data_IF_729005069536
#
_entry.id   IF_729005069536
#
_cell.length_a   1.000
_cell.length_b   1.000
_cell.length_c   1.000
_cell.angle_alpha   90.00
_cell.angle_beta   90.00
_cell.angle_gamma   90.00
#
_symmetry.space_group_name_H-M   'P 1'
#
loop_
_entity.id
_entity.type
_entity.pdbx_description
1 polymer ?
#
# COMPACT_ATOMS: atom_id res chain seq x y z
N UNK A 1 -24.77 -0.09 18.30
CA UNK A 1 -23.54 0.10 17.53
C UNK A 1 -22.63 1.17 17.75
N UNK A 2 -21.74 0.87 17.91
CA UNK A 2 -20.59 2.00 18.29
C UNK A 2 -20.51 3.07 17.57
N UNK A 3 -19.97 4.06 17.81
CA UNK A 3 -20.37 5.47 17.64
C UNK A 3 -19.42 5.39 16.33
N UNK A 4 -19.19 5.86 14.85
CA UNK A 4 -18.59 6.34 13.94
C UNK A 4 -17.12 6.67 14.57
N UNK A 5 -16.22 6.71 14.66
CA UNK A 5 -15.01 7.67 15.38
C UNK A 5 -14.72 8.71 13.98
N UNK A 6 -15.16 8.39 12.85
CA UNK A 6 -14.67 9.14 11.66
C UNK A 6 -13.15 9.11 11.72
N UNK A 7 -12.42 8.46 11.98
CA UNK A 7 -10.98 8.13 11.64
C UNK A 7 -10.14 6.80 10.81
N UNK A 8 -9.09 7.27 10.18
CA UNK A 8 -8.54 6.35 9.89
C UNK A 8 -7.62 6.49 9.82
N UNK A 9 -6.85 4.95 10.20
CA UNK A 9 -5.77 4.86 10.44
C UNK A 9 -4.51 4.40 9.28
N UNK A 10 -3.50 4.66 9.81
CA UNK A 10 -2.41 4.35 8.76
C UNK A 10 -0.70 4.68 9.36
N UNK A 11 -0.20 3.62 8.82
CA UNK A 11 1.16 3.56 9.57
C UNK A 11 2.36 4.69 8.90
N UNK A 12 2.74 5.19 9.28
CA UNK A 12 3.80 6.69 9.57
C UNK A 12 3.60 7.80 10.46
N UNK A 13 4.17 8.57 9.67
CA UNK A 13 4.11 10.32 10.45
C UNK A 13 2.86 11.18 9.60
N UNK A 14 2.68 12.10 10.23
CA UNK A 14 1.49 12.97 9.08
C UNK A 14 2.84 13.93 8.50
N UNK A 15 1.57 13.67 7.13
CA UNK A 15 2.51 14.24 5.37
C UNK A 15 3.46 12.86 4.75
N UNK A 16 3.27 11.57 5.30
CA UNK A 16 3.48 10.31 4.54
C UNK A 16 2.71 10.31 3.40
N UNK A 17 3.23 9.19 2.75
CA UNK A 17 2.35 8.65 1.75
C UNK A 17 0.90 7.92 1.68
N UNK A 18 1.03 7.68 3.00
CA UNK A 18 -0.27 7.11 3.39
C UNK A 18 -1.28 7.99 4.03
N UNK A 19 -0.65 9.50 4.47
CA UNK A 19 -1.57 10.52 5.28
C UNK A 19 -2.60 10.92 3.77
N UNK A 20 -1.59 11.27 2.81
CA UNK A 20 -2.01 11.28 1.44
C UNK A 20 -3.18 10.58 0.91
N UNK A 21 -2.71 9.33 1.14
CA UNK A 21 -3.93 8.36 0.65
C UNK A 21 -5.26 8.28 1.54
N UNK A 22 -5.20 8.30 2.66
CA UNK A 22 -6.08 8.87 3.36
C UNK A 22 -6.81 10.11 3.00
N UNK A 23 -6.43 11.40 2.76
CA UNK A 23 -6.91 12.78 2.19
C UNK A 23 -7.70 12.52 1.56
N UNK A 24 -7.06 12.04 0.32
CA UNK A 24 -7.21 11.74 -1.10
C UNK A 24 -8.51 10.92 -1.14
N UNK A 25 -8.39 9.85 -0.48
CA UNK A 25 -9.82 9.10 -1.02
C UNK A 25 -10.77 9.52 0.09
N UNK A 26 -10.44 9.77 1.45
CA UNK A 26 -11.53 9.89 2.59
C UNK A 26 -11.31 11.44 2.96
N UNK A 27 -11.95 12.26 2.44
CA UNK A 27 -11.19 13.77 2.69
C UNK A 27 -12.21 14.39 3.81
N UNK A 28 -13.00 13.64 4.41
CA UNK A 28 -14.20 14.29 5.09
C UNK A 28 -13.56 13.11 6.84
N UNK A 29 -12.56 12.33 6.56
CA UNK A 29 -12.34 11.72 7.45
C UNK A 29 -10.92 12.28 8.46
N UNK A 30 -10.61 11.59 9.88
CA UNK A 30 -9.30 12.20 10.33
C UNK A 30 -8.12 11.42 9.91
N UNK A 31 -7.20 11.40 9.73
CA UNK A 31 -5.79 10.58 9.54
C UNK A 31 -5.81 10.17 11.05
N UNK A 32 -5.59 9.02 11.50
CA UNK A 32 -4.65 8.79 12.32
C UNK A 32 -3.10 8.04 12.35
N UNK A 33 -2.34 8.73 12.59
CA UNK A 33 -0.98 8.18 12.25
C UNK A 33 -0.13 7.13 13.10
N UNK A 34 0.04 6.29 12.99
CA UNK A 34 0.55 5.24 13.80
C UNK A 34 1.52 4.56 13.86
N UNK A 35 2.93 3.98 14.94
CA UNK A 35 3.79 3.72 14.63
C UNK A 35 4.38 2.54 13.82
N UNK A 36 3.61 1.39 13.87
CA UNK A 36 3.74 0.34 13.39
C UNK A 36 2.74 0.16 12.48
N UNK A 37 2.91 -0.94 11.66
CA UNK A 37 1.48 -1.49 11.27
C UNK A 37 0.47 -2.16 12.11
N UNK A 38 1.15 -3.01 13.18
CA UNK A 38 0.26 -3.41 13.80
C UNK A 38 -0.67 -2.59 14.35
N UNK A 39 -0.05 -1.40 14.92
CA UNK A 39 -0.67 -0.14 15.83
C UNK A 39 -1.89 0.22 14.94
N UNK A 40 -1.85 0.49 13.56
CA UNK A 40 -2.66 0.77 12.50
C UNK A 40 -3.96 -0.34 12.39
N UNK A 41 -3.34 -1.82 12.22
CA UNK A 41 -4.30 -2.43 12.40
C UNK A 41 -5.71 -3.12 13.46
N UNK A 42 -4.66 -2.86 14.94
CA UNK A 42 -5.30 -2.80 16.29
C UNK A 42 -6.02 -1.71 16.48
N UNK A 43 -5.52 -0.47 15.92
CA UNK A 43 -6.75 1.04 16.11
C UNK A 43 -8.13 0.54 15.73
N UNK A 44 -8.59 -0.27 14.23
CA UNK A 44 -9.33 -0.90 13.32
C UNK A 44 -10.10 -1.62 14.81
N UNK A 45 -9.57 -2.58 15.10
CA UNK A 45 -9.55 -3.69 15.96
C UNK A 45 -10.43 -3.61 17.25
N UNK A 46 -9.83 -2.50 17.84
CA UNK A 46 -10.26 -1.99 19.44
C UNK A 46 -11.59 -0.54 18.80
N UNK A 47 -11.74 -0.52 17.66
CA UNK A 47 -12.80 0.20 17.64
C UNK A 47 -12.29 1.82 17.98
N UNK A 48 -11.00 2.40 17.72
CA UNK A 48 -10.40 3.23 17.79
C UNK A 48 -10.37 3.83 16.20
N UNK A 49 -10.19 3.68 15.59
CA UNK A 49 -10.55 3.81 14.10
C UNK A 49 -11.43 2.98 12.89
N UNK A 50 -12.29 3.73 11.90
CA UNK A 50 -13.60 3.31 11.31
C UNK A 50 -12.56 2.14 10.49
N UNK A 51 -11.23 2.91 10.37
CA UNK A 51 -10.89 2.21 8.84
C UNK A 51 -9.44 2.15 8.71
N UNK A 52 -8.75 1.62 7.68
CA UNK A 52 -6.99 1.51 8.01
C UNK A 52 -6.42 1.84 6.68
N UNK A 53 -6.03 2.42 6.26
CA UNK A 53 -5.20 2.78 5.04
C UNK A 53 -3.54 2.46 4.59
N UNK A 54 -3.96 1.35 4.07
CA UNK A 54 -2.32 0.11 4.00
C UNK A 54 -1.58 -0.35 2.51
N UNK A 55 -0.70 0.29 2.84
CA UNK A 55 0.08 0.18 1.64
C UNK A 55 0.20 -1.29 1.55
N UNK A 56 0.20 -1.83 0.17
CA UNK A 56 0.66 -3.39 0.18
C UNK A 56 1.42 -3.66 -0.66
N UNK A 57 1.52 -3.03 -1.78
CA UNK A 57 2.75 -3.11 -2.58
C UNK A 57 3.08 -0.96 -3.60
N UNK A 58 4.38 -1.54 -4.15
CA UNK A 58 4.86 -0.39 -4.64
C UNK A 58 5.41 -0.85 -6.32
N UNK A 59 4.98 -0.51 -7.47
CA UNK A 59 5.84 -1.03 -8.58
C UNK A 59 7.73 -0.90 -8.06
N UNK A 60 8.16 -0.07 -7.49
CA UNK A 60 9.52 -0.25 -7.87
C UNK A 60 10.18 -1.09 -6.63
N UNK A 61 9.56 -0.69 -5.09
CA UNK A 61 9.93 -1.44 -3.95
C UNK A 61 9.90 -2.84 -4.01
N UNK A 62 8.54 -2.93 -4.77
CA UNK A 62 8.18 -4.86 -4.58
C UNK A 62 6.90 -4.63 -3.41
N UNK A 63 6.46 -5.97 -2.93
CA UNK A 63 5.66 -6.31 -2.00
C UNK A 63 6.35 -5.16 -0.26
N UNK A 64 5.04 -5.01 0.33
CA UNK A 64 5.20 -4.71 1.70
C UNK A 64 5.04 -6.23 2.66
N UNK A 65 6.55 -6.58 2.86
CA UNK A 65 6.51 -7.95 3.91
C UNK A 65 5.33 -7.98 4.59
N UNK A 66 5.34 -6.92 5.62
CA UNK A 66 4.77 -7.15 6.66
C UNK A 66 3.30 -7.15 6.25
N UNK A 67 2.79 -6.85 5.93
CA UNK A 67 1.29 -6.79 5.52
C UNK A 67 1.12 -8.19 5.71
N UNK A 68 1.90 -8.63 4.26
CA UNK A 68 1.30 -10.13 3.61
C UNK A 68 1.49 -11.29 5.46
N UNK A 69 2.05 -10.59 6.91
CA UNK A 69 1.61 -11.64 7.57
C UNK A 69 0.73 -11.08 8.32
N UNK A 70 0.45 -9.57 8.80
CA UNK A 70 -0.47 -9.60 9.51
C UNK A 70 -2.07 -9.29 8.95
N UNK A 71 -2.32 -9.45 7.59
CA UNK A 71 -3.69 -9.28 6.45
C UNK A 71 -3.94 -10.57 7.23
N UNK A 72 -3.60 -11.70 6.72
CA UNK A 72 -3.99 -13.25 7.11
C UNK A 72 -4.33 -13.32 8.32
N UNK A 73 -3.69 -12.72 9.60
CA UNK A 73 -3.86 -13.73 10.87
C UNK A 73 -4.88 -12.27 11.51
N UNK A 74 -5.37 -11.13 11.15
CA UNK A 74 -5.94 -10.17 10.93
C UNK A 74 -7.88 -10.60 11.24
N UNK A 75 -8.58 -9.74 12.09
CA UNK A 75 -9.92 -10.17 11.86
C UNK A 75 -10.62 -8.70 10.78
N UNK A 76 -9.55 -8.00 9.78
CA UNK A 76 -10.15 -7.04 9.22
C UNK A 76 -10.30 -7.73 7.79
N UNK A 77 -10.97 -6.56 7.06
CA UNK A 77 -11.59 -7.05 5.78
C UNK A 77 -11.18 -6.23 4.68
N UNK A 78 -10.63 -6.50 3.25
CA UNK A 78 -11.17 -5.16 2.85
C UNK A 78 -12.14 -4.83 2.28
N UNK A 79 -12.34 -3.68 2.01
CA UNK A 79 -13.30 -3.09 1.13
C UNK A 79 -12.88 -2.07 -0.09
N UNK A 80 -11.83 -1.66 -0.10
CA UNK A 80 -11.36 -1.35 -1.38
C UNK A 80 -9.61 -0.86 -1.54
N UNK A 81 -9.70 -0.65 -2.24
CA UNK A 81 -8.29 -0.20 -2.85
C UNK A 81 -7.83 1.12 -3.51
N UNK A 82 -6.46 1.52 -3.18
CA UNK A 82 -6.41 2.74 -4.17
C UNK A 82 -4.82 2.96 -4.19
N UNK A 83 -4.75 3.49 -5.62
CA UNK A 83 -3.47 3.47 -5.59
C UNK A 83 -3.08 5.38 -6.06
N UNK A 84 -1.49 5.62 -5.63
CA UNK A 84 -0.93 7.02 -5.61
C UNK A 84 -0.26 6.66 -6.14
N UNK A 85 0.33 7.56 -7.21
CA UNK A 85 1.39 8.09 -7.53
C UNK A 85 2.52 8.60 -6.37
N UNK A 86 3.99 8.09 -6.39
CA UNK A 86 4.74 8.94 -5.16
C UNK A 86 5.77 9.37 -5.97
N UNK A 87 5.81 10.81 -5.38
CA UNK A 87 6.44 11.83 -6.00
C UNK A 87 7.20 12.48 -4.64
N UNK A 88 8.35 12.87 -4.87
CA UNK A 88 9.63 13.15 -3.97
C UNK A 88 9.65 14.83 -3.90
N UNK A 89 9.27 15.58 -3.08
CA UNK A 89 9.74 17.28 -3.18
C UNK A 89 11.11 17.23 -2.51
N UNK A 90 11.86 18.27 -2.98
CA UNK A 90 13.14 18.63 -2.20
C UNK A 90 12.50 19.58 -1.13
N UNK A 91 12.71 19.50 0.08
CA UNK A 91 12.15 20.59 0.77
C UNK A 91 13.16 21.39 2.08
N UNK A 92 12.98 22.32 1.81
CA UNK A 92 13.86 23.23 2.79
C UNK A 92 13.04 24.17 3.86
N UNK A 93 13.99 24.62 4.69
CA UNK A 93 13.76 25.66 5.26
C UNK A 93 13.62 26.91 4.47
N UNK A 94 12.29 27.88 4.87
CA UNK A 94 12.42 28.98 4.37
C UNK A 94 13.03 30.00 4.03
N UNK A 95 13.46 30.35 2.81
CA UNK A 95 14.51 30.79 2.22
C UNK A 95 16.00 30.47 2.21
N UNK A 96 16.03 29.30 1.94
CA UNK A 96 17.33 28.63 1.59
C UNK A 96 17.86 28.41 0.38
N UNK A 97 19.02 28.85 -0.56
CA UNK A 97 18.89 28.50 -1.46
C UNK A 97 19.92 26.93 -1.28
N UNK A 98 19.64 26.76 -2.95
CA UNK A 98 20.42 25.27 -3.21
C UNK A 98 21.97 25.08 -2.92
N UNK A 99 23.22 26.49 -3.12
CA UNK A 99 23.92 26.19 -2.84
C UNK A 99 24.36 26.02 -1.00
N UNK A 100 23.43 26.11 -0.33
CA UNK A 100 23.55 26.03 0.86
C UNK A 100 22.80 24.83 1.53
N UNK A 101 22.43 23.99 0.47
CA UNK A 101 22.71 22.48 1.00
C UNK A 101 23.46 22.14 0.70
N UNK A 102 23.94 20.71 1.65
CA UNK A 102 25.12 20.02 1.75
C UNK A 102 24.78 18.39 2.45
N UNK A 103 23.40 17.93 2.50
CA UNK A 103 22.79 17.14 3.19
C UNK A 103 21.49 16.62 2.61
N UNK A 104 20.85 15.83 2.43
CA UNK A 104 19.35 15.12 2.14
C UNK A 104 18.72 13.89 2.95
N UNK A 105 17.93 14.40 3.37
CA UNK A 105 17.59 13.11 4.47
C UNK A 105 15.57 12.86 3.78
N UNK A 106 15.96 11.32 4.00
CA UNK A 106 14.83 11.08 4.06
C UNK A 106 14.64 9.02 4.17
N UNK A 107 13.80 8.54 4.32
CA UNK A 107 13.89 7.49 4.01
C UNK A 107 14.79 6.44 2.87
N UNK A 108 15.05 5.49 3.14
CA UNK A 108 16.52 4.70 2.32
C UNK A 108 15.48 4.53 0.96
N UNK A 109 14.48 3.59 0.95
CA UNK A 109 13.71 3.85 -0.75
C UNK A 109 13.59 4.94 -1.34
N UNK A 110 13.39 6.11 -0.57
CA UNK A 110 13.00 7.66 -1.95
C UNK A 110 14.15 8.36 -1.92
N UNK A 111 15.65 8.12 -1.12
CA UNK A 111 17.26 8.62 -0.72
C UNK A 111 17.02 7.20 -2.41
N UNK A 112 17.54 6.43 -2.73
CA UNK A 112 17.33 5.41 -3.43
C UNK A 112 16.56 5.74 -5.20
N UNK A 113 15.48 6.05 -5.11
CA UNK A 113 14.79 6.87 -5.86
C UNK A 113 15.52 8.07 -6.74
N UNK A 114 16.19 8.68 -5.56
CA UNK A 114 16.39 10.47 -6.25
C UNK A 114 17.62 10.28 -6.22
N UNK A 115 18.57 9.37 -6.30
CA UNK A 115 20.04 9.00 -6.08
C UNK A 115 20.72 9.64 -7.01
N UNK A 116 20.35 9.52 -8.81
CA UNK A 116 21.03 10.61 -9.62
C UNK A 116 20.84 11.73 -9.23
N UNK A 117 19.64 12.27 -8.91
CA UNK A 117 19.39 13.84 -8.23
C UNK A 117 20.36 14.27 -7.14
N UNK A 118 20.74 13.69 -6.54
CA UNK A 118 21.38 13.82 -5.15
C UNK A 118 22.57 13.71 -5.90
N UNK A 119 23.06 12.62 -6.45
CA UNK A 119 24.64 12.95 -6.84
C UNK A 119 25.14 14.10 -7.79
N UNK A 120 23.92 14.49 -8.53
CA UNK A 120 24.40 15.74 -9.74
C UNK A 120 24.30 16.81 -8.98
N UNK A 121 23.71 17.00 -8.00
CA UNK A 121 24.23 18.10 -6.97
C UNK A 121 25.07 17.99 -5.96
N UNK A 122 26.07 16.72 -5.37
CA UNK A 122 27.05 16.91 -4.79
C UNK A 122 26.48 16.58 -3.39
N UNK A 123 24.98 16.29 -3.75
CA UNK A 123 24.57 16.40 -1.33
C UNK A 123 25.00 14.89 -0.70
N UNK A 124 25.06 14.86 0.07
CA UNK A 124 25.32 13.62 1.30
C UNK A 124 23.88 13.23 1.52
N UNK A 125 23.31 11.58 1.31
CA UNK A 125 22.13 11.60 1.73
C UNK A 125 22.04 10.72 2.91
N UNK A 126 21.26 10.90 3.93
CA UNK A 126 21.11 10.83 5.23
C UNK A 126 19.69 10.06 5.34
N UNK A 127 20.14 9.05 5.87
CA UNK A 127 19.06 7.75 6.08
C UNK A 127 18.02 8.25 7.56
N UNK A 128 16.44 8.54 7.21
CA UNK A 128 15.75 8.89 8.70
C UNK A 128 14.74 7.50 8.59
N UNK A 129 14.21 7.53 9.43
CA UNK A 129 12.97 6.50 9.44
C UNK A 129 11.89 6.49 8.90
N UNK A 130 11.28 7.94 8.33
CA UNK A 130 10.75 7.89 7.22
C UNK A 130 10.63 9.17 6.46
N UNK A 131 9.56 9.39 5.18
CA UNK A 131 10.04 10.57 4.62
C UNK A 131 9.56 11.69 5.28
N UNK A 132 8.20 11.70 5.83
CA UNK A 132 7.99 13.02 6.95
C UNK A 132 8.52 13.44 7.48
N UNK A 133 8.70 12.06 8.92
CA UNK A 133 10.10 12.11 9.38
C UNK A 133 11.04 12.87 8.78
N UNK A 134 11.81 13.17 7.89
CA UNK A 134 12.67 13.73 7.65
C UNK A 134 12.19 15.19 7.56
N UNK A 135 11.46 15.54 7.09
CA UNK A 135 10.47 16.90 6.51
C UNK A 135 10.38 17.55 8.13
N UNK A 136 9.86 16.72 8.92
CA UNK A 136 9.77 17.39 10.25
C UNK A 136 11.48 17.57 11.51
N UNK A 137 11.78 17.01 11.37
CA UNK A 137 13.18 16.55 11.43
C UNK A 137 14.29 17.94 11.16
N UNK A 138 13.97 18.58 9.17
CA UNK A 138 14.62 19.67 8.96
C UNK A 138 13.98 20.73 9.43
N UNK A 139 12.36 20.77 9.74
CA UNK A 139 11.99 22.07 10.41
C UNK A 139 12.09 22.13 12.07
N UNK A 140 12.80 21.28 12.47
CA UNK A 140 13.18 21.45 13.97
C UNK A 140 13.82 21.87 13.75
N UNK A 141 15.37 21.24 13.11
CA UNK A 141 16.68 21.47 13.39
C UNK A 141 17.29 22.89 13.40
N UNK A 142 16.21 23.55 11.85
CA UNK A 142 16.77 24.39 11.37
C UNK A 142 17.89 25.13 11.08
N UNK A 143 18.72 24.15 10.46
CA UNK A 143 20.02 24.29 9.83
C UNK A 143 19.30 24.13 8.40
N UNK A 144 20.02 25.49 7.31
CA UNK A 144 19.63 25.87 6.64
C UNK A 144 20.52 24.99 5.07
N UNK A 145 21.54 23.72 6.05
CA UNK A 145 22.41 22.98 5.34
C UNK A 145 21.43 21.87 4.92
N UNK A 146 20.44 21.48 5.53
CA UNK A 146 19.90 19.98 5.31
C UNK A 146 18.57 20.58 4.75
N UNK A 147 18.14 19.62 3.90
CA UNK A 147 16.84 19.54 3.29
C UNK A 147 16.54 18.23 3.67
N UNK A 148 15.12 17.96 2.65
CA UNK A 148 14.12 16.54 2.79
C UNK A 148 13.87 16.20 1.93
N UNK A 149 13.81 14.81 1.35
CA UNK A 149 12.91 14.57 0.65
C UNK A 149 11.50 13.61 0.93
N UNK A 150 10.20 14.52 0.63
CA UNK A 150 9.21 13.79 0.82
C UNK A 150 7.95 14.24 0.52
N UNK A 151 6.57 13.52 0.56
CA UNK A 151 5.21 13.86 -0.42
C UNK A 151 5.01 15.66 0.16
N UNK A 152 4.29 16.10 -0.62
CA UNK A 152 4.02 17.91 -0.90
C UNK A 152 3.35 17.91 0.11
N UNK A 153 2.81 16.26 0.89
CA UNK A 153 2.12 17.36 1.93
C UNK A 153 2.32 17.81 3.23
N UNK A 154 3.77 16.82 3.45
CA UNK A 154 4.91 17.62 4.91
C UNK A 154 5.41 18.77 4.27
N UNK A 155 5.31 19.01 3.36
CA UNK A 155 5.39 21.21 3.39
C UNK A 155 4.58 21.55 3.77
N UNK A 156 3.40 21.46 3.76
CA UNK A 156 2.57 22.36 4.09
C UNK A 156 2.48 22.31 5.54
N UNK A 157 2.41 21.05 6.12
CA UNK A 157 2.64 20.73 7.46
C UNK A 157 3.64 21.02 8.43
N UNK A 158 4.53 21.07 7.81
CA UNK A 158 5.89 21.49 8.90
C UNK A 158 6.45 22.98 8.15
N UNK A 159 5.89 23.58 7.41
CA UNK A 159 6.46 24.93 6.82
C UNK A 159 7.55 25.04 6.22
N UNK A 160 8.06 24.02 5.33
CA UNK A 160 9.31 23.62 4.57
C UNK A 160 8.32 24.53 3.32
N UNK A 161 9.88 25.10 2.50
CA UNK A 161 9.63 25.57 1.17
C UNK A 161 10.08 24.63 0.28
N UNK A 162 9.34 23.95 -0.74
CA UNK A 162 9.71 22.80 -2.07
C UNK A 162 10.16 23.72 -2.75
N UNK A 163 11.77 23.11 -3.14
CA UNK A 163 12.56 24.21 -3.90
C UNK A 163 12.61 23.68 -5.04
N UNK A 164 12.59 22.42 -5.18
CA UNK A 164 12.13 21.49 -6.99
C UNK A 164 11.12 20.57 -6.15
N UNK A 165 10.27 20.03 -7.06
CA UNK A 165 9.31 19.41 -7.95
C UNK A 165 9.72 17.83 -8.24
N UNK A 166 9.04 17.04 -8.17
CA UNK A 166 8.98 15.46 -8.44
C UNK A 166 10.60 15.25 -8.76
N UNK A 167 11.55 14.98 -7.99
CA UNK A 167 12.80 15.07 -8.32
C UNK A 167 13.31 13.32 -8.22
N UNK A 168 12.31 12.54 -8.29
CA UNK A 168 12.86 10.99 -8.59
C UNK A 168 13.07 10.52 -9.71
N UNK A 169 14.06 10.11 -9.91
CA UNK A 169 14.66 9.32 -11.16
C UNK A 169 13.57 8.69 -12.03
N UNK A 170 12.96 8.29 -12.04
CA UNK A 170 11.87 7.04 -12.39
C UNK A 170 10.22 7.65 -12.55
N UNK A 171 9.93 7.95 -13.69
CA UNK A 171 8.21 8.38 -13.38
C UNK A 171 7.09 7.24 -13.20
N UNK A 172 7.49 6.12 -12.98
CA UNK A 172 5.92 5.09 -13.08
C UNK A 172 6.58 4.47 -11.49
N UNK A 173 6.50 5.50 -10.21
CA UNK A 173 6.78 5.31 -9.06
C UNK A 173 4.95 5.13 -8.53
N UNK A 174 4.37 3.83 -8.03
CA UNK A 174 2.75 3.68 -7.77
C UNK A 174 2.93 2.86 -6.45
N UNK A 175 2.06 3.43 -4.91
CA UNK A 175 1.86 2.34 -4.51
C UNK A 175 0.52 2.23 -4.47
N UNK A 176 -0.44 1.07 -4.03
CA UNK A 176 -1.42 0.06 -4.61
C UNK A 176 -1.29 0.41 -2.62
N UNK A 177 -2.72 0.90 -2.35
CA UNK A 177 -3.08 1.01 -0.52
C UNK A 177 -4.41 0.14 -0.91
N UNK A 178 -4.63 -0.79 0.21
CA UNK A 178 -6.41 -1.55 0.81
C UNK A 178 -6.57 -0.95 1.84
N UNK A 179 -7.95 -0.31 1.77
CA UNK A 179 -8.47 -0.13 2.76
C UNK A 179 -9.33 -0.97 3.39
N UNK A 180 -9.26 -1.34 4.50
CA UNK A 180 -9.18 -2.48 5.89
C UNK A 180 -10.40 -2.01 6.74
N UNK A 181 -11.24 -2.51 7.23
CA UNK A 181 -12.50 -2.48 8.20
C UNK A 181 -12.76 -3.15 8.73
N UNK A 182 -13.43 -3.40 10.37
CA UNK A 182 -13.48 -4.86 10.97
C UNK A 182 -14.98 -5.87 10.75
N UNK A 183 -15.32 -5.05 9.72
CA UNK A 183 -17.04 -4.94 9.20
C UNK A 183 -17.06 -6.04 7.92
N UNK A 184 -17.54 -7.34 7.96
CA UNK A 184 -17.42 -8.32 6.64
C UNK A 184 -18.37 -7.73 6.03
N UNK A 185 -17.90 -6.73 4.84
CA UNK A 185 -18.80 -6.32 3.99
C UNK A 185 -18.48 -6.12 2.49
N UNK A 186 -18.93 -7.10 1.58
CA UNK A 186 -18.67 -7.48 0.68
C UNK A 186 -19.43 -6.37 -0.12
N UNK A 187 -19.15 -5.55 -1.29
CA UNK A 187 -19.61 -5.02 -2.54
C UNK A 187 -20.50 -5.56 -3.21
N UNK A 188 -21.45 -5.17 -3.43
CA UNK A 188 -22.54 -6.20 -4.36
C UNK A 188 -22.24 -5.83 -5.49
N UNK A 189 -22.43 -7.27 -6.10
CA UNK A 189 -22.16 -7.80 -7.69
C UNK A 189 -22.81 -6.52 -7.98
N UNK A 190 -21.99 -5.72 -9.18
CA UNK A 190 -22.49 -5.08 -10.10
C UNK A 190 -21.28 -4.92 -11.43
N UNK A 191 -22.65 -4.78 -12.80
CA UNK A 191 -22.33 -4.98 -14.15
C UNK A 191 -21.48 -3.73 -14.01
N UNK A 192 -21.16 -2.26 -13.28
CA UNK A 192 -20.61 -1.26 -14.29
C UNK A 192 -19.40 -0.82 -13.51
N UNK A 193 -19.23 -1.88 -12.80
CA UNK A 193 -17.63 -1.79 -12.43
C UNK A 193 -16.47 -3.05 -12.59
N UNK A 194 -15.43 -3.25 -12.44
CA UNK A 194 -14.83 -4.38 -12.37
C UNK A 194 -14.68 -4.56 -10.90
N UNK A 195 -15.17 -5.69 -10.43
CA UNK A 195 -14.82 -6.18 -9.31
C UNK A 195 -13.70 -6.89 -8.75
N UNK A 196 -12.76 -6.61 -7.23
CA UNK A 196 -11.68 -7.53 -7.11
C UNK A 196 -11.84 -8.50 -6.15
N UNK A 197 -11.29 -9.74 -6.11
CA UNK A 197 -11.65 -10.55 -4.85
C UNK A 197 -10.13 -10.99 -4.82
N UNK A 198 -10.22 -10.38 -3.27
CA UNK A 198 -8.72 -10.86 -2.40
C UNK A 198 -8.74 -11.99 -1.61
N UNK A 199 -7.94 -12.92 -1.68
CA UNK A 199 -8.11 -13.80 -0.32
C UNK A 199 -6.66 -14.50 -0.52
N UNK A 200 -6.74 -15.46 0.78
CA UNK A 200 -5.05 -16.18 0.75
C UNK A 200 -5.61 -17.98 1.05
N UNK A 201 -4.55 -18.15 0.72
CA UNK A 201 -5.07 -20.33 0.26
C UNK A 201 -4.29 -20.52 0.55
N UNK A 202 -4.25 -22.18 1.29
CA UNK A 202 -3.22 -22.81 1.36
C UNK A 202 -3.34 -24.12 1.16
N UNK A 203 -2.48 -24.35 0.47
CA UNK A 203 -2.13 -25.98 -0.28
C UNK A 203 -1.45 -26.91 0.44
N UNK A 204 -1.53 -28.07 0.28
CA UNK A 204 -0.44 -29.22 0.85
C UNK A 204 0.48 -29.12 -0.06
N UNK A 205 1.48 -29.68 0.69
CA UNK A 205 2.68 -29.61 0.52
C UNK A 205 3.07 -30.95 0.11
N UNK A 206 2.67 -31.35 -1.29
CA UNK A 206 2.79 -32.25 -2.38
C UNK A 206 3.07 -31.86 -3.63
N UNK A 207 3.16 -32.48 -4.86
CA UNK A 207 4.00 -32.41 -5.69
C UNK A 207 2.98 -31.74 -6.58
N UNK A 208 2.60 -30.59 -7.44
CA UNK A 208 1.99 -29.68 -8.36
C UNK A 208 0.75 -29.61 -7.70
N UNK A 209 0.50 -29.47 -6.22
CA UNK A 209 -0.38 -29.10 -5.43
C UNK A 209 -1.08 -27.63 -6.13
N UNK A 210 0.28 -26.07 -6.01
CA UNK A 210 -0.09 -25.01 -6.48
C UNK A 210 -1.08 -25.56 -7.80
N UNK A 211 -0.22 -25.83 -9.14
CA UNK A 211 -0.74 -26.28 -10.14
C UNK A 211 -2.19 -26.66 -10.35
N UNK A 212 -2.61 -27.27 -9.51
CA UNK A 212 -3.90 -28.24 -9.26
C UNK A 212 -4.72 -26.99 -8.61
N UNK A 213 -4.54 -25.85 -7.67
CA UNK A 213 -5.20 -25.27 -7.04
C UNK A 213 -5.03 -23.73 -8.11
N UNK A 214 -4.48 -23.72 -8.61
CA UNK A 214 -4.48 -22.71 -10.03
C UNK A 214 -5.86 -22.73 -11.29
N UNK A 215 -5.79 -24.11 -11.54
CA UNK A 215 -6.03 -24.82 -12.58
C UNK A 215 -7.41 -24.00 -12.96
N UNK A 216 -8.44 -24.51 -11.68
CA UNK A 216 -9.86 -23.57 -11.45
C UNK A 216 -9.88 -22.20 -12.36
N UNK A 217 -9.01 -21.47 -12.62
CA UNK A 217 -8.98 -19.97 -12.68
C UNK A 217 -8.74 -19.92 -14.29
N UNK A 218 -8.05 -20.59 -14.72
CA UNK A 218 -7.24 -21.31 -16.18
C UNK A 218 -8.70 -21.31 -16.64
N UNK A 219 -9.25 -22.78 -16.71
CA UNK A 219 -10.60 -23.17 -17.08
C UNK A 219 -11.87 -22.45 -16.89
N UNK A 220 -12.18 -21.54 -15.82
CA UNK A 220 -13.47 -20.36 -15.77
C UNK A 220 -13.25 -19.59 -16.48
N UNK A 221 -12.01 -19.17 -17.14
CA UNK A 221 -11.39 -17.76 -17.69
C UNK A 221 -11.68 -16.66 -16.56
N UNK A 222 -10.84 -17.19 -15.63
CA UNK A 222 -10.82 -15.71 -14.46
C UNK A 222 -9.23 -15.36 -14.09
N UNK A 223 -9.35 -14.13 -14.52
CA UNK A 223 -8.16 -13.15 -14.41
C UNK A 223 -7.62 -13.13 -13.41
N UNK A 224 -6.00 -13.47 -13.55
CA UNK A 224 -5.46 -13.55 -11.70
C UNK A 224 -4.76 -12.17 -12.10
N UNK A 225 -4.35 -11.42 -11.32
CA UNK A 225 -3.85 -10.20 -11.20
C UNK A 225 -2.55 -9.87 -10.16
N UNK A 226 -2.98 -10.82 -9.42
CA UNK A 226 -1.65 -10.90 -8.59
C UNK A 226 -1.26 -12.57 -7.84
N UNK A 227 -0.54 -12.68 -7.47
CA UNK A 227 0.05 -13.97 -6.97
C UNK A 227 1.27 -14.12 -6.15
N UNK A 228 1.14 -13.93 -4.38
CA UNK A 228 2.61 -13.88 -3.87
C UNK A 228 2.36 -15.30 -2.47
N UNK A 229 3.53 -15.61 -2.34
CA UNK A 229 3.89 -16.55 -1.82
C UNK A 229 4.63 -16.62 -0.44
N UNK A 230 4.30 -17.16 0.46
CA UNK A 230 5.27 -16.85 1.95
C UNK A 230 5.30 -18.31 2.67
N UNK A 231 6.37 -18.39 3.75
CA UNK A 231 6.34 -19.01 4.64
C UNK A 231 5.72 -19.23 6.02
N UNK A 232 4.98 -20.11 5.93
CA UNK A 232 4.55 -20.46 7.67
C UNK A 232 5.05 -21.07 8.46
N UNK A 233 5.13 -20.76 10.07
CA UNK A 233 5.79 -21.58 10.88
C UNK A 233 7.06 -21.41 10.80
N UNK A 234 7.79 -20.49 10.36
CA UNK A 234 9.56 -20.88 10.12
C UNK A 234 9.84 -22.21 9.25
N UNK A 235 9.23 -22.56 8.40
CA UNK A 235 9.70 -23.17 7.67
C UNK A 235 9.58 -22.69 6.12
N UNK A 236 10.95 -23.00 5.54
CA UNK A 236 11.09 -22.65 4.23
C UNK A 236 10.30 -23.79 3.04
N UNK A 237 9.19 -24.19 3.00
CA UNK A 237 8.40 -24.42 2.66
C UNK A 237 7.10 -23.46 2.11
N UNK A 238 6.55 -22.50 1.26
CA UNK A 238 5.51 -21.69 1.07
C UNK A 238 4.82 -22.40 0.84
N UNK A 239 3.65 -22.79 1.51
CA UNK A 239 2.24 -23.32 1.64
C UNK A 239 1.21 -22.34 1.49
N UNK A 240 1.26 -21.11 1.98
CA UNK A 240 0.13 -19.90 1.80
C UNK A 240 0.24 -19.01 0.65
N UNK A 241 -1.04 -18.66 0.00
CA UNK A 241 -0.58 -17.68 -1.05
C UNK A 241 -2.07 -16.71 -0.90
N UNK A 242 -1.40 -15.18 -1.13
CA UNK A 242 -2.02 -14.76 -1.37
C UNK A 242 -2.33 -14.11 -2.57
N UNK A 243 -3.95 -13.55 -3.00
CA UNK A 243 -3.77 -13.81 -4.65
C UNK A 243 -5.11 -13.15 -4.55
N UNK A 244 -4.97 -11.98 -5.78
CA UNK A 244 -6.08 -11.21 -6.30
C UNK A 244 -6.50 -11.43 -7.51
N UNK A 245 -8.11 -11.93 -7.80
CA UNK A 245 -8.72 -11.94 -9.37
C UNK A 245 -9.82 -10.60 -9.36
N UNK A 246 -9.73 -10.86 -10.60
CA UNK A 246 -10.75 -10.12 -11.20
C UNK A 246 -12.09 -10.41 -11.35
N UNK A 247 -13.33 -10.23 -10.75
CA UNK A 247 -14.74 -10.62 -10.82
C UNK A 247 -15.22 -10.88 -9.26
N UNK A 248 -16.48 -11.00 -9.37
CA UNK A 248 -17.10 -11.13 -7.58
C UNK A 248 -17.70 -12.57 -7.34
N UNK A 249 -17.54 -13.07 -6.38
CA UNK A 249 -17.65 -14.26 -5.88
C UNK A 249 -19.13 -14.82 -6.58
N UNK A 250 -19.86 -14.34 -6.67
CA UNK A 250 -21.55 -14.33 -7.30
C UNK A 250 -21.14 -14.36 -8.65
N UNK A 251 -20.29 -14.10 -9.31
CA UNK A 251 -20.29 -14.68 -10.94
C UNK A 251 -19.90 -16.04 -11.06
N UNK A 252 -20.96 -16.69 -12.23
CA UNK A 252 -20.69 -18.18 -11.97
C UNK A 252 -19.34 -18.43 -12.55
N UNK A 253 -18.68 -18.37 -13.29
CA UNK A 253 -17.09 -18.18 -13.78
C UNK A 253 -16.28 -18.57 -11.95
N UNK A 254 -16.20 -17.07 -11.44
CA UNK A 254 -15.52 -17.38 -10.60
C UNK A 254 -15.83 -18.03 -9.39
N UNK A 255 -17.31 -18.29 -9.19
CA UNK A 255 -17.52 -18.91 -8.33
C UNK A 255 -17.29 -20.61 -8.01
N UNK A 256 -17.40 -21.11 -9.97
CA UNK A 256 -16.71 -22.23 -10.14
C UNK A 256 -14.90 -22.60 -9.67
N UNK A 257 -14.33 -21.48 -10.19
CA UNK A 257 -12.53 -21.34 -9.81
C UNK A 257 -12.61 -21.49 -8.21
N UNK A 258 -13.09 -20.60 -7.54
CA UNK A 258 -12.90 -21.03 -6.14
C UNK A 258 -13.67 -21.89 -5.77
N UNK A 259 -14.69 -23.09 -6.26
CA UNK A 259 -14.78 -24.00 -5.50
C UNK A 259 -14.05 -25.00 -5.80
N UNK A 260 -13.38 -24.76 -7.11
CA UNK A 260 -11.99 -25.90 -7.61
C UNK A 260 -10.95 -25.53 -6.67
N UNK A 261 -10.45 -24.38 -6.09
CA UNK A 261 -9.68 -23.87 -5.70
C UNK A 261 -9.62 -24.89 -3.98
N UNK A 262 -11.00 -24.34 -3.64
CA UNK A 262 -11.42 -25.47 -2.07
C UNK A 262 -11.01 -27.04 -2.30
N UNK A 263 -11.74 -27.30 -3.56
CA UNK A 263 -11.32 -28.75 -3.70
C UNK A 263 -9.92 -28.76 -3.04
N UNK A 264 -8.75 -28.66 -4.05
CA UNK A 264 -7.16 -28.52 -4.09
C UNK A 264 -6.38 -27.76 -3.08
N UNK A 265 -7.07 -26.79 -1.94
CA UNK A 265 -6.47 -26.24 -0.64
C UNK A 265 -7.13 -26.57 0.63
N UNK A 266 -6.39 -26.57 1.44
CA UNK A 266 -6.53 -26.86 3.14
C UNK A 266 -7.84 -25.74 3.43
N UNK A 267 -7.55 -24.76 3.13
CA UNK A 267 -8.04 -23.29 3.87
C UNK A 267 -8.08 -22.33 2.25
N UNK A 268 -9.04 -22.17 2.41
CA UNK A 268 -9.13 -20.66 1.17
C UNK A 268 -10.01 -19.76 2.55
N UNK A 269 -9.98 -17.98 2.37
CA UNK A 269 -10.15 -17.42 3.03
C UNK A 269 -10.41 -15.96 2.29
N UNK A 270 -11.60 -16.14 1.89
CA UNK A 270 -11.90 -14.28 1.16
C UNK A 270 -11.65 -12.92 2.51
N UNK A 271 -10.33 -12.19 2.14
CA UNK A 271 -10.30 -11.32 2.80
C UNK A 271 -10.83 -10.00 2.45
N UNK A 272 -11.28 -9.69 1.13
CA UNK A 272 -12.43 -8.80 0.24
C UNK A 272 -12.97 -8.93 -0.68
N UNK A 273 -13.98 -8.84 -1.32
CA UNK A 273 -15.11 -8.32 -2.37
C UNK A 273 -15.33 -6.66 -2.46
N UNK A 274 -14.57 -6.05 -3.92
CA UNK A 274 -14.31 -4.73 -3.39
C UNK A 274 -14.19 -4.07 -5.17
N UNK A 275 -15.07 -2.92 -5.41
CA UNK A 275 -14.59 -2.25 -6.65
C UNK A 275 -13.20 -1.60 -6.65
N UNK A 276 -12.66 -2.43 -8.26
CA UNK A 276 -11.31 -1.95 -8.62
C UNK A 276 -11.10 -0.83 -8.59
N UNK A 277 -9.97 0.18 -8.29
CA UNK A 277 -9.37 1.15 -8.99
C UNK A 277 -8.97 1.50 -10.41
N UNK A 278 -10.40 1.52 -11.48
CA UNK A 278 -9.96 1.61 -12.59
C UNK A 278 -8.74 2.62 -13.24
N UNK A 279 -8.86 3.65 -12.62
CA UNK A 279 -7.78 4.77 -12.85
C UNK A 279 -6.16 4.26 -13.59
N UNK A 280 -6.01 3.66 -12.71
CA UNK A 280 -4.42 2.78 -12.86
C UNK A 280 -4.23 1.34 -13.86
N UNK A 281 -4.93 1.19 -13.45
CA UNK A 281 -5.96 -0.32 -14.02
C UNK A 281 -5.83 -0.53 -15.50
N UNK A 282 -7.14 0.83 -16.12
CA UNK A 282 -7.61 1.12 -17.74
C UNK A 282 -5.81 1.82 -18.68
N UNK A 283 -5.44 1.87 -17.88
CA UNK A 283 -3.49 2.62 -18.67
C UNK A 283 -2.73 1.45 -18.64
N UNK A 284 -2.47 -0.03 -17.90
CA UNK A 284 -1.95 -0.56 -18.17
C UNK A 284 -2.40 -1.82 -19.38
N UNK A 285 -4.11 -2.10 -19.46
CA UNK A 285 -4.42 -2.95 -20.10
C UNK A 285 -4.21 -2.44 -21.71
N UNK A 286 -3.86 -0.97 -22.07
CA UNK A 286 -4.05 -0.47 -23.20
C UNK A 286 -2.71 -0.60 -24.18
N UNK A 287 -1.84 -1.27 -23.53
CA UNK A 287 -0.16 -1.27 -24.30
C UNK A 287 -0.34 -2.58 -24.93
N UNK A 288 -0.96 -4.01 -24.63
CA UNK A 288 -1.24 -5.33 -25.20
C UNK A 288 -1.70 -5.21 -26.22
#
# INVERSE_FOLDING_TARGET
>A
MMAKTNRISFQGEPGANSDTACRDMFPNMEPMPCPTFEDAFNAVESGTADLAMIPIENTIAGRVADIHHLLPESRLHIVGEYFLPIHFQLMVLPGTTRSEITSVHSHIHALGQCRKYIRQNGWKPVIAGDTAGAARLVAEVKDKTMAALAPRLASSLYGLDILEEDVEDTENNVTRFVVLTKTKEWAPRTSDKLMMTTFVFRVRNVPAALYKAMGGFATNMVNMTKLESYQIDGKFTATQFYADIEGHPDDKNVAHALDELEFFSREVRILGVYPADTTFRSTQGAED
#
